data_IF_897446762993
#
_entry.id   IF_897446762993
#
_cell.length_a   1.000
_cell.length_b   1.000
_cell.length_c   1.000
_cell.angle_alpha   90.00
_cell.angle_beta   90.00
_cell.angle_gamma   90.00
#
_symmetry.space_group_name_H-M   'P 1'
#
loop_
_entity.id
_entity.type
_entity.pdbx_description
1 polymer ?
#
# COMPACT_ATOMS: atom_id res chain seq x y z
N UNK A 1 -49.01 -39.47 26.53
CA UNK A 1 -47.30 -39.66 25.99
C UNK A 1 -46.40 -39.75 27.03
N UNK A 2 -45.24 -40.58 27.02
CA UNK A 2 -44.31 -40.36 28.10
C UNK A 2 -43.49 -39.40 27.89
N UNK A 3 -42.86 -38.45 29.41
CA UNK A 3 -41.88 -37.51 29.11
C UNK A 3 -40.57 -38.41 29.33
N UNK A 4 -39.88 -38.20 28.55
CA UNK A 4 -38.41 -38.74 29.10
C UNK A 4 -37.42 -37.68 29.66
N UNK A 5 -36.85 -38.14 30.32
CA UNK A 5 -35.48 -37.22 31.18
C UNK A 5 -34.25 -36.74 30.46
N UNK A 6 -33.69 -35.36 30.36
CA UNK A 6 -32.49 -35.09 29.90
C UNK A 6 -31.28 -35.68 31.17
N UNK A 7 -30.46 -36.03 30.47
CA UNK A 7 -29.59 -36.43 31.01
C UNK A 7 -28.19 -35.33 31.00
N UNK A 8 -28.11 -34.38 32.10
CA UNK A 8 -26.63 -33.60 31.96
C UNK A 8 -25.49 -34.53 32.45
N UNK A 9 -24.66 -34.41 31.60
CA UNK A 9 -22.87 -35.40 31.75
C UNK A 9 -22.09 -33.91 31.93
N UNK A 10 -22.04 -33.48 32.98
CA UNK A 10 -20.91 -32.32 33.73
C UNK A 10 -19.63 -33.34 33.45
N UNK A 11 -18.56 -33.18 32.02
CA UNK A 11 -17.56 -33.04 32.39
C UNK A 11 -16.41 -32.46 32.75
N UNK A 12 -15.87 -32.30 34.04
CA UNK A 12 -14.56 -31.85 34.73
C UNK A 12 -13.63 -31.85 33.64
N UNK A 13 -12.62 -30.81 32.82
CA UNK A 13 -11.78 -30.83 32.57
C UNK A 13 -10.88 -30.34 33.33
N UNK A 14 -9.94 -31.22 34.24
CA UNK A 14 -8.84 -30.80 34.90
C UNK A 14 -7.69 -30.39 34.14
N UNK A 15 -7.16 -28.84 34.09
CA UNK A 15 -6.39 -28.25 33.43
C UNK A 15 -5.19 -28.78 34.37
N UNK A 16 -4.24 -29.18 33.27
CA UNK A 16 -2.86 -29.62 33.94
C UNK A 16 -1.66 -28.46 34.27
N UNK A 17 -0.62 -28.53 34.64
CA UNK A 17 0.45 -27.16 35.27
C UNK A 17 1.02 -26.66 34.11
N UNK A 18 0.97 -25.58 34.17
CA UNK A 18 2.18 -24.78 32.97
C UNK A 18 3.80 -25.01 33.44
N UNK A 19 3.85 -25.53 32.37
CA UNK A 19 5.66 -25.82 32.37
C UNK A 19 5.88 -24.31 32.18
N UNK A 20 7.47 -24.00 33.29
CA UNK A 20 7.82 -22.72 33.36
C UNK A 20 9.04 -23.46 31.73
N UNK A 21 9.38 -22.15 30.52
CA UNK A 21 10.09 -22.02 29.38
C UNK A 21 11.44 -21.04 29.66
N UNK A 22 12.24 -21.71 30.58
CA UNK A 22 13.75 -20.83 30.61
C UNK A 22 14.93 -20.82 29.52
N UNK A 23 14.56 -19.61 28.74
CA UNK A 23 16.11 -19.30 28.20
C UNK A 23 17.10 -20.19 27.92
N UNK A 24 17.09 -20.55 26.61
CA UNK A 24 18.58 -20.56 25.93
C UNK A 24 18.74 -19.51 24.74
N UNK A 25 19.25 -18.63 25.17
CA UNK A 25 20.20 -17.54 23.72
C UNK A 25 21.09 -18.29 23.11
N UNK A 26 21.36 -18.99 22.38
CA UNK A 26 22.31 -19.47 21.70
C UNK A 26 23.32 -18.73 20.65
N UNK A 27 24.26 -18.36 21.28
CA UNK A 27 25.77 -17.26 20.40
C UNK A 27 25.89 -17.60 19.19
N UNK A 28 25.94 -16.86 17.99
CA UNK A 28 26.09 -17.44 16.85
C UNK A 28 27.57 -17.04 16.56
N UNK A 29 28.76 -17.63 16.05
CA UNK A 29 30.31 -16.41 15.44
C UNK A 29 30.20 -16.60 14.33
N UNK A 30 29.92 -14.92 14.04
CA UNK A 30 30.36 -14.34 12.94
C UNK A 30 31.77 -15.03 12.29
N UNK A 31 31.90 -15.81 11.27
CA UNK A 31 33.04 -16.22 10.50
C UNK A 31 32.79 -15.35 9.01
N UNK A 32 33.86 -14.70 9.01
CA UNK A 32 34.59 -13.83 8.09
C UNK A 32 35.18 -14.57 7.30
N UNK A 33 34.96 -15.02 5.65
CA UNK A 33 35.74 -15.23 4.57
C UNK A 33 35.39 -14.34 3.04
N UNK A 34 36.33 -13.69 2.81
CA UNK A 34 35.90 -12.86 1.38
C UNK A 34 36.70 -13.82 0.53
N UNK A 35 36.85 -14.31 -0.69
CA UNK A 35 38.12 -14.54 -1.50
C UNK A 35 37.42 -13.24 -2.51
N UNK A 36 38.98 -12.78 -3.13
CA UNK A 36 39.01 -11.47 -4.27
C UNK A 36 39.10 -12.57 -5.33
N UNK A 37 38.50 -12.09 -6.67
CA UNK A 37 38.98 -11.80 -8.08
C UNK A 37 39.23 -10.79 -8.92
N UNK A 38 40.26 -10.10 -9.04
CA UNK A 38 40.59 -9.23 -9.69
C UNK A 38 40.65 -9.82 -11.03
N UNK A 39 39.82 -8.60 -11.90
CA UNK A 39 39.47 -8.61 -13.56
C UNK A 39 40.24 -7.25 -13.99
N UNK A 40 40.97 -6.55 -14.94
CA UNK A 40 41.26 -5.50 -15.54
C UNK A 40 39.65 -5.00 -16.12
N UNK A 41 39.45 -3.60 -15.81
CA UNK A 41 38.58 -3.00 -16.76
C UNK A 41 39.15 -2.85 -18.33
N UNK A 42 38.49 -2.91 -19.32
CA UNK A 42 38.76 -2.45 -20.58
C UNK A 42 38.90 -1.12 -20.93
N UNK A 43 39.69 -0.63 -21.27
CA UNK A 43 39.53 0.89 -21.38
C UNK A 43 38.92 1.30 -23.02
N UNK A 44 37.27 1.82 -23.12
CA UNK A 44 37.39 2.22 -24.17
C UNK A 44 37.89 3.78 -24.55
N UNK A 45 39.17 4.06 -25.43
CA UNK A 45 39.49 5.36 -25.72
C UNK A 45 38.42 6.30 -26.47
N UNK A 46 37.45 6.89 -25.92
CA UNK A 46 36.69 7.71 -27.01
C UNK A 46 35.34 8.62 -26.09
N UNK A 47 35.39 8.78 -25.02
CA UNK A 47 34.02 8.98 -24.41
C UNK A 47 34.07 10.92 -24.31
N UNK A 48 35.46 11.78 -24.52
CA UNK A 48 35.62 13.18 -24.03
C UNK A 48 35.09 14.44 -24.99
N UNK A 49 34.60 13.92 -26.19
CA UNK A 49 34.10 14.77 -27.06
C UNK A 49 32.40 14.93 -26.92
N UNK A 50 31.62 14.07 -26.02
CA UNK A 50 30.20 14.74 -25.40
C UNK A 50 29.97 15.09 -24.31
N UNK A 51 31.49 14.61 -23.24
CA UNK A 51 30.61 15.29 -21.82
C UNK A 51 30.94 16.81 -21.84
N UNK A 52 32.05 17.59 -22.42
CA UNK A 52 32.61 18.98 -22.16
C UNK A 52 30.83 19.93 -22.84
N UNK A 53 29.79 19.32 -23.79
CA UNK A 53 29.05 20.23 -23.72
C UNK A 53 27.79 20.24 -22.79
N UNK A 54 27.88 19.33 -21.82
CA UNK A 54 26.93 19.48 -20.87
C UNK A 54 26.79 19.70 -19.20
N UNK A 55 28.77 19.74 -19.57
CA UNK A 55 29.09 19.98 -18.17
C UNK A 55 28.41 21.45 -17.26
N UNK A 56 28.68 22.65 -18.33
CA UNK A 56 28.33 24.10 -18.06
C UNK A 56 27.08 25.15 -18.09
N UNK A 57 26.18 24.49 -17.25
CA UNK A 57 24.79 24.13 -17.71
C UNK A 57 23.80 24.25 -16.27
N UNK A 58 25.29 23.46 -15.01
CA UNK A 58 24.45 22.36 -13.71
C UNK A 58 23.56 23.58 -12.21
N UNK A 59 23.85 24.88 -13.04
CA UNK A 59 23.13 26.08 -11.74
C UNK A 59 22.30 26.92 -12.13
N UNK A 60 21.72 27.03 -12.98
CA UNK A 60 20.03 27.48 -13.61
C UNK A 60 18.80 26.51 -13.32
N UNK A 61 17.82 27.06 -12.07
CA UNK A 61 16.30 26.91 -11.92
C UNK A 61 16.20 25.46 -13.53
N UNK A 62 15.85 24.38 -12.08
CA UNK A 62 15.13 23.37 -13.10
C UNK A 62 14.14 22.98 -14.27
N UNK A 63 13.14 24.05 -14.15
CA UNK A 63 12.60 23.80 -15.14
C UNK A 63 13.06 24.31 -16.78
N UNK A 64 13.83 25.53 -16.49
CA UNK A 64 14.34 25.93 -17.70
C UNK A 64 15.60 24.97 -18.85
N UNK A 65 16.22 23.88 -17.63
CA UNK A 65 17.16 22.99 -18.32
C UNK A 65 16.28 21.61 -19.17
N UNK A 66 14.96 21.34 -18.41
CA UNK A 66 14.39 20.65 -18.95
C UNK A 66 13.49 20.55 -20.14
N UNK A 67 13.10 22.31 -20.30
CA UNK A 67 12.51 22.26 -21.49
C UNK A 67 13.89 22.33 -22.70
N UNK A 68 15.33 22.60 -22.05
CA UNK A 68 16.39 22.97 -23.02
C UNK A 68 16.72 21.61 -23.41
N UNK A 69 16.30 20.48 -22.95
CA UNK A 69 16.77 19.17 -23.24
C UNK A 69 15.60 18.67 -24.28
N UNK A 70 14.19 18.72 -23.64
CA UNK A 70 13.14 18.74 -24.59
C UNK A 70 13.42 18.90 -25.90
N UNK A 71 13.70 20.33 -26.13
CA UNK A 71 13.92 21.01 -27.53
C UNK A 71 14.95 20.26 -28.06
N UNK A 72 16.65 20.29 -27.32
CA UNK A 72 17.23 19.22 -27.99
C UNK A 72 17.36 18.00 -28.47
N UNK A 73 16.48 17.32 -28.01
CA UNK A 73 16.01 15.94 -27.99
C UNK A 73 14.75 15.88 -29.42
N UNK A 74 14.11 17.02 -29.21
CA UNK A 74 13.00 16.88 -30.36
C UNK A 74 13.71 17.80 -31.54
N UNK A 75 14.55 18.64 -31.39
CA UNK A 75 15.91 19.11 -33.13
C UNK A 75 16.56 17.67 -33.38
N UNK A 76 16.86 16.90 -32.47
CA UNK A 76 18.12 15.91 -32.77
C UNK A 76 17.23 14.60 -33.56
N UNK A 77 15.83 14.34 -33.83
CA UNK A 77 15.09 13.53 -34.58
C UNK A 77 14.81 14.26 -35.60
N UNK A 78 14.82 15.21 -35.91
CA UNK A 78 14.67 16.39 -36.90
C UNK A 78 12.90 16.41 -37.19
N UNK A 79 12.33 16.99 -38.67
CA UNK A 79 11.31 17.34 -39.01
C UNK A 79 10.73 15.94 -39.80
N UNK A 80 11.63 14.70 -39.95
CA UNK A 80 11.38 13.36 -40.60
C UNK A 80 10.36 12.49 -39.64
N UNK A 81 10.59 12.97 -38.35
CA UNK A 81 10.03 12.31 -37.27
C UNK A 81 8.39 12.81 -36.96
N UNK A 82 7.18 12.70 -38.06
CA UNK A 82 5.97 14.23 -37.95
C UNK A 82 5.35 13.83 -36.90
N UNK A 83 5.46 12.37 -36.04
CA UNK A 83 4.47 11.95 -34.95
C UNK A 83 4.81 11.87 -33.95
N UNK A 84 5.90 12.41 -33.58
CA UNK A 84 6.60 12.89 -32.05
C UNK A 84 6.08 14.40 -31.41
N UNK A 85 5.55 14.35 -30.91
CA UNK A 85 5.33 15.97 -29.99
C UNK A 85 6.48 16.04 -29.06
N UNK A 86 6.44 17.49 -28.64
CA UNK A 86 7.76 17.77 -27.40
C UNK A 86 6.96 17.37 -26.00
N UNK A 87 5.83 17.06 -25.99
CA UNK A 87 4.96 16.86 -24.56
C UNK A 87 5.19 14.60 -24.87
N UNK A 88 5.29 13.89 -25.89
CA UNK A 88 5.18 13.12 -25.85
C UNK A 88 7.15 12.75 -25.36
N UNK A 89 7.89 13.49 -25.54
CA UNK A 89 9.41 13.44 -25.07
C UNK A 89 9.39 13.68 -23.83
N UNK A 90 8.65 14.62 -23.21
CA UNK A 90 8.70 15.26 -21.84
C UNK A 90 8.37 13.91 -21.00
N UNK A 91 7.45 13.14 -21.74
CA UNK A 91 6.43 12.08 -20.98
C UNK A 91 7.49 10.82 -20.86
N UNK A 92 8.37 10.62 -21.98
CA UNK A 92 9.15 9.52 -22.33
C UNK A 92 10.63 9.79 -21.15
N UNK A 93 10.64 11.25 -20.46
CA UNK A 93 11.78 11.61 -20.02
C UNK A 93 11.33 11.53 -18.43
N UNK A 94 10.14 11.51 -18.43
CA UNK A 94 9.27 11.35 -16.84
C UNK A 94 9.12 9.51 -16.95
N UNK A 95 9.20 8.95 -17.98
CA UNK A 95 9.04 7.07 -18.04
C UNK A 95 10.42 6.79 -17.61
N UNK A 96 11.42 7.33 -18.40
CA UNK A 96 13.04 7.28 -17.76
C UNK A 96 13.68 8.24 -16.63
N UNK A 97 12.86 8.66 -15.69
CA UNK A 97 13.66 9.38 -14.98
C UNK A 97 14.60 10.60 -14.97
N UNK A 98 14.44 11.01 -16.51
CA UNK A 98 15.64 12.46 -16.81
C UNK A 98 15.96 11.86 -17.49
N UNK A 99 16.70 10.46 -17.50
CA UNK A 99 17.63 9.89 -18.36
C UNK A 99 17.61 10.32 -20.17
N UNK A 100 18.33 11.31 -20.35
CA UNK A 100 18.26 11.80 -21.55
C UNK A 100 19.14 10.50 -22.81
N UNK A 101 19.66 10.05 -22.33
CA UNK A 101 20.46 9.03 -23.38
C UNK A 101 19.59 7.95 -23.79
N UNK A 102 18.99 6.98 -22.46
CA UNK A 102 17.76 6.37 -22.97
C UNK A 102 16.61 6.70 -23.81
N UNK A 103 16.25 7.87 -23.77
CA UNK A 103 15.25 8.55 -24.13
C UNK A 103 15.66 8.67 -25.73
N UNK A 104 16.82 9.15 -25.83
CA UNK A 104 18.03 9.31 -27.44
C UNK A 104 17.64 8.02 -27.80
N UNK A 105 18.18 6.89 -27.04
CA UNK A 105 18.32 5.39 -27.71
C UNK A 105 17.02 5.12 -28.02
N UNK A 106 16.17 5.19 -27.48
CA UNK A 106 14.76 4.88 -27.52
C UNK A 106 13.93 5.16 -28.82
N UNK A 107 14.44 6.52 -28.82
CA UNK A 107 13.49 7.36 -30.17
C UNK A 107 14.73 7.35 -31.64
N UNK A 108 16.05 6.81 -31.79
CA UNK A 108 16.75 6.79 -32.71
C UNK A 108 16.82 4.93 -32.99
N UNK A 109 17.17 4.12 -32.01
CA UNK A 109 16.66 2.56 -32.57
C UNK A 109 15.33 1.71 -32.45
N UNK A 110 14.83 2.50 -32.21
CA UNK A 110 13.25 1.71 -32.31
C UNK A 110 11.96 2.10 -33.67
N UNK A 111 11.43 1.38 -33.97
CA UNK A 111 10.41 1.72 -34.87
C UNK A 111 9.59 2.54 -34.44
N UNK A 112 9.50 3.66 -34.91
CA UNK A 112 8.79 4.32 -34.40
C UNK A 112 7.39 4.65 -34.16
N UNK A 113 6.47 3.76 -34.89
CA UNK A 113 5.19 2.98 -33.90
C UNK A 113 5.30 2.20 -32.65
N UNK A 114 6.19 1.59 -32.25
CA UNK A 114 6.94 1.28 -31.26
C UNK A 114 6.62 2.52 -30.21
N UNK A 115 7.71 3.42 -30.01
CA UNK A 115 7.69 4.91 -29.42
C UNK A 115 6.75 5.01 -29.32
N UNK A 116 6.04 6.25 -30.63
CA UNK A 116 4.65 6.03 -30.46
C UNK A 116 3.07 5.28 -29.63
N UNK A 117 3.55 4.08 -29.72
CA UNK A 117 2.51 3.07 -28.90
C UNK A 117 2.57 3.19 -27.68
N UNK A 118 4.17 3.23 -27.30
CA UNK A 118 4.48 3.18 -26.02
C UNK A 118 3.73 4.23 -25.15
N UNK A 119 4.19 5.71 -25.75
CA UNK A 119 3.89 7.24 -25.18
C UNK A 119 2.52 7.19 -24.97
N UNK A 120 1.36 6.79 -26.14
CA UNK A 120 0.29 6.18 -25.81
C UNK A 120 -0.18 5.60 -24.84
N UNK A 121 0.06 4.51 -24.79
CA UNK A 121 -0.08 3.79 -23.21
C UNK A 121 0.03 4.27 -22.19
N UNK A 122 1.15 5.01 -21.73
CA UNK A 122 1.18 6.02 -20.85
C UNK A 122 0.17 7.14 -20.66
N UNK A 123 0.13 7.91 -21.54
CA UNK A 123 -0.58 8.31 -21.95
C UNK A 123 -1.99 8.37 -21.28
N UNK A 124 -2.75 6.99 -21.81
CA UNK A 124 -4.20 6.36 -21.56
C UNK A 124 -3.78 5.74 -19.98
N UNK A 125 -2.41 5.64 -19.31
CA UNK A 125 -2.16 5.27 -17.74
C UNK A 125 -2.47 6.61 -17.05
N UNK A 126 -1.99 7.40 -17.27
CA UNK A 126 -1.89 8.68 -16.84
C UNK A 126 -3.33 9.24 -16.70
N UNK A 127 -4.45 8.98 -17.39
CA UNK A 127 -5.44 9.79 -17.96
C UNK A 127 -6.26 8.67 -16.73
N UNK A 128 -6.40 7.63 -16.83
CA UNK A 128 -6.87 6.52 -15.61
C UNK A 128 -6.80 7.06 -14.35
N UNK A 129 -5.49 7.28 -14.49
CA UNK A 129 -4.91 7.77 -12.78
C UNK A 129 -5.41 9.06 -12.77
N UNK A 130 -6.01 10.00 -13.21
CA UNK A 130 -6.27 11.48 -13.27
C UNK A 130 -8.00 11.48 -13.00
N UNK A 131 -8.15 10.67 -13.68
CA UNK A 131 -10.09 9.94 -13.70
C UNK A 131 -10.18 9.56 -12.04
N UNK A 132 -9.28 8.63 -11.61
CA UNK A 132 -9.72 7.97 -10.51
C UNK A 132 -9.16 9.03 -9.50
N UNK A 133 -7.76 10.09 -9.17
CA UNK A 133 -7.56 10.41 -8.54
C UNK A 133 -8.99 11.48 -8.24
N UNK A 134 -9.68 11.97 -9.44
CA UNK A 134 -10.64 12.76 -8.69
C UNK A 134 -11.21 12.89 -7.54
N UNK A 135 -11.30 14.03 -6.56
CA UNK A 135 -11.60 13.56 -5.19
C UNK A 135 -12.77 13.65 -5.02
N UNK A 136 -13.88 12.41 -4.48
CA UNK A 136 -14.27 12.29 -4.29
C UNK A 136 -14.74 13.60 -3.22
N UNK A 137 -15.71 14.44 -3.44
CA UNK A 137 -16.20 15.38 -2.13
C UNK A 137 -17.04 14.86 -1.76
N UNK A 138 -16.26 14.24 -0.75
CA UNK A 138 -17.36 14.14 0.72
C UNK A 138 -18.06 14.34 0.87
N UNK A 139 -19.39 14.48 0.86
CA UNK A 139 -20.36 15.12 0.67
C UNK A 139 -20.99 15.05 2.44
N UNK A 140 -20.83 16.29 3.47
CA UNK A 140 -20.80 16.17 4.38
C UNK A 140 -22.44 15.02 4.81
N UNK A 141 -21.77 14.62 6.24
CA UNK A 141 -22.39 13.14 6.96
C UNK A 141 -23.42 14.22 7.82
N UNK A 142 -24.65 13.91 7.37
CA UNK A 142 -26.13 14.29 8.25
C UNK A 142 -26.24 14.63 9.61
N UNK A 143 -25.99 15.29 10.41
CA UNK A 143 -25.58 16.00 11.47
C UNK A 143 -27.00 15.67 12.59
N UNK A 144 -27.12 14.26 12.59
CA UNK A 144 -28.28 13.98 13.22
C UNK A 144 -28.28 14.55 14.97
N UNK A 145 -29.14 15.25 15.04
CA UNK A 145 -29.42 15.69 16.24
C UNK A 145 -29.88 14.69 17.48
N UNK A 146 -28.61 14.66 18.18
CA UNK A 146 -28.55 13.30 19.22
C UNK A 146 -28.67 13.85 20.93
N UNK A 147 -29.32 13.49 21.95
CA UNK A 147 -29.46 14.06 22.87
C UNK A 147 -28.72 14.72 23.76
N UNK A 148 -28.64 15.49 24.36
CA UNK A 148 -27.73 16.22 25.46
C UNK A 148 -27.02 15.05 26.66
N UNK A 149 -26.19 14.31 25.69
CA UNK A 149 -25.21 13.02 26.79
C UNK A 149 -24.03 13.80 27.24
N UNK A 150 -24.06 13.57 28.79
CA UNK A 150 -22.63 13.67 29.81
C UNK A 150 -21.21 14.04 29.41
N UNK A 151 -20.68 14.79 29.49
CA UNK A 151 -18.96 14.28 28.76
C UNK A 151 -18.47 13.69 30.29
N UNK A 152 -17.32 12.22 29.48
CA UNK A 152 -16.48 11.47 30.86
C UNK A 152 -16.01 12.63 30.85
N UNK A 153 -16.11 11.73 32.75
CA UNK A 153 -15.03 12.47 33.52
C UNK A 153 -13.06 11.90 33.13
N UNK A 154 -13.08 13.41 32.97
CA UNK A 154 -11.18 13.38 32.36
C UNK A 154 -10.22 12.61 32.90
N UNK A 155 -10.40 11.81 34.04
CA UNK A 155 -9.97 10.58 34.37
C UNK A 155 -10.22 9.33 33.61
N UNK A 156 -11.17 9.28 33.74
CA UNK A 156 -11.83 8.15 32.36
C UNK A 156 -11.33 7.91 31.38
N UNK A 157 -11.71 9.62 30.71
CA UNK A 157 -11.00 9.65 29.26
C UNK A 157 -9.80 9.19 28.84
N UNK A 158 -8.43 9.26 29.96
CA UNK A 158 -7.17 9.52 29.85
C UNK A 158 -6.90 7.66 29.78
N UNK A 159 -7.55 7.19 31.04
CA UNK A 159 -7.33 5.39 30.90
C UNK A 159 -8.32 4.90 29.67
N UNK A 160 -9.41 4.97 29.40
CA UNK A 160 -9.68 4.80 27.82
C UNK A 160 -8.46 5.35 26.46
N UNK A 161 -8.09 6.38 26.63
CA UNK A 161 -6.81 6.66 25.86
C UNK A 161 -5.97 5.88 26.03
N UNK A 162 -5.38 5.75 27.16
CA UNK A 162 -4.62 4.71 27.47
C UNK A 162 -4.75 2.92 27.07
N UNK A 163 -5.51 2.51 27.12
CA UNK A 163 -6.41 1.20 26.54
C UNK A 163 -6.26 0.96 25.60
N UNK A 164 -7.13 2.19 24.30
CA UNK A 164 -6.59 2.39 22.71
C UNK A 164 -5.40 2.15 22.30
N UNK A 165 -4.32 2.62 23.18
CA UNK A 165 -2.87 2.78 22.52
C UNK A 165 -2.28 1.41 22.88
N UNK A 166 -2.63 0.91 24.33
CA UNK A 166 -1.62 -0.48 24.73
C UNK A 166 -2.14 -1.14 24.08
N UNK A 167 -3.23 -1.69 24.02
CA UNK A 167 -4.25 -2.92 24.39
C UNK A 167 -4.55 -2.88 22.39
N UNK A 168 -5.46 -2.12 22.16
CA UNK A 168 -6.22 -2.43 21.19
C UNK A 168 -5.50 -2.23 19.45
N UNK A 169 -4.79 -1.55 19.68
CA UNK A 169 -3.54 -1.04 18.73
C UNK A 169 -2.60 -2.51 18.58
N UNK A 170 -1.81 -3.03 19.65
CA UNK A 170 -1.35 -4.10 19.67
C UNK A 170 -1.81 -5.12 19.02
N UNK A 171 -2.83 -5.28 19.40
CA UNK A 171 -3.94 -6.49 19.24
C UNK A 171 -3.78 -6.42 18.02
N UNK A 172 -4.53 -5.50 17.21
CA UNK A 172 -4.73 -5.12 16.24
C UNK A 172 -3.81 -5.36 14.56
N UNK A 173 -2.13 -4.96 15.59
CA UNK A 173 -1.39 -5.41 14.37
C UNK A 173 -1.39 -6.83 14.95
N UNK A 174 -1.53 -7.91 15.76
CA UNK A 174 -1.45 -9.36 15.34
C UNK A 174 -2.45 -9.85 15.13
N UNK A 175 -3.57 -9.02 14.73
CA UNK A 175 -4.59 -9.35 13.81
C UNK A 175 -4.36 -9.67 12.36
N UNK A 176 -3.79 -8.29 11.89
CA UNK A 176 -2.80 -8.14 10.53
C UNK A 176 -1.76 -9.20 10.20
N UNK A 177 -0.94 -9.71 11.50
CA UNK A 177 0.00 -10.88 11.31
C UNK A 177 -0.82 -11.67 10.89
N UNK A 178 -0.76 -12.47 9.49
CA UNK A 178 -1.38 -13.71 9.04
C UNK A 178 -2.80 -13.51 8.39
N UNK A 179 -2.83 -11.85 7.66
CA UNK A 179 -4.11 -11.46 6.87
C UNK A 179 -3.72 -12.36 5.97
N UNK A 180 -4.22 -12.81 5.01
CA UNK A 180 -4.61 -13.27 3.48
C UNK A 180 -5.11 -12.52 2.87
N UNK A 181 -4.53 -11.41 1.39
CA UNK A 181 -5.17 -10.73 0.38
C UNK A 181 -5.51 -11.66 -0.92
N UNK A 182 -6.59 -11.82 -0.86
CA UNK A 182 -7.60 -12.50 -1.72
C UNK A 182 -6.86 -12.18 -3.30
N UNK A 183 -6.58 -13.17 -4.14
CA UNK A 183 -5.89 -13.15 -5.38
C UNK A 183 -6.66 -11.55 -5.95
N UNK A 184 -5.66 -10.91 -7.07
CA UNK A 184 -6.32 -9.84 -8.04
C UNK A 184 -6.04 -10.47 -9.68
N UNK A 185 -7.43 -9.96 -9.84
CA UNK A 185 -7.47 -10.72 -11.12
C UNK A 185 -8.17 -9.64 -12.27
N UNK A 186 -7.90 -9.85 -13.54
CA UNK A 186 -8.12 -8.64 -14.46
C UNK A 186 -8.12 -9.82 -16.35
N UNK A 187 -9.16 -10.02 -16.77
CA UNK A 187 -9.30 -10.40 -17.65
C UNK A 187 -9.89 -9.26 -19.10
N UNK A 188 -9.12 -8.42 -19.12
CA UNK A 188 -9.84 -7.08 -20.01
C UNK A 188 -9.21 -7.63 -21.48
N UNK A 189 -9.82 -7.12 -22.79
CA UNK A 189 -9.88 -7.50 -23.68
C UNK A 189 -8.17 -7.09 -24.71
N UNK A 190 -7.45 -5.86 -23.50
CA UNK A 190 -6.22 -5.59 -24.14
C UNK A 190 -5.52 -5.90 -23.50
N UNK A 191 -5.36 -5.90 -21.64
CA UNK A 191 -4.32 -6.76 -21.16
C UNK A 191 -5.23 -7.70 -20.48
N UNK A 192 -4.56 -8.94 -19.71
CA UNK A 192 -4.99 -9.67 -18.26
C UNK A 192 -3.78 -9.33 -17.28
N UNK A 193 -3.78 -10.10 -16.24
CA UNK A 193 -2.87 -9.96 -15.55
C UNK A 193 -3.67 -10.75 -14.05
N UNK A 194 -3.07 -11.27 -13.43
CA UNK A 194 -2.91 -12.05 -12.03
C UNK A 194 -2.34 -11.63 -11.27
N UNK A 195 -2.09 -11.06 -10.00
CA UNK A 195 -1.77 -11.33 -8.69
C UNK A 195 -1.44 -12.19 -7.98
N UNK A 196 -1.09 -13.02 -7.80
CA UNK A 196 -1.42 -14.27 -6.90
C UNK A 196 -0.44 -14.36 -5.63
N UNK A 197 -0.78 -15.23 -4.34
CA UNK A 197 -0.44 -15.59 -3.11
C UNK A 197 0.01 -14.43 -2.40
N UNK A 198 -0.54 -13.10 -2.35
CA UNK A 198 -0.51 -11.85 -2.06
C UNK A 198 -0.61 -12.46 -0.30
N UNK A 199 0.74 -11.90 0.33
CA UNK A 199 0.67 -11.87 1.69
C UNK A 199 1.47 -11.21 2.53
N UNK A 200 1.12 -10.80 3.73
CA UNK A 200 1.43 -9.93 4.41
C UNK A 200 2.64 -10.28 5.39
N UNK A 201 4.31 -9.39 5.06
CA UNK A 201 5.26 -10.16 5.54
C UNK A 201 5.58 -8.92 6.36
N UNK A 202 5.19 -7.76 6.63
CA UNK A 202 5.44 -6.78 7.85
C UNK A 202 4.32 -5.78 8.05
N UNK A 203 4.62 -5.36 9.11
CA UNK A 203 3.50 -4.25 9.61
C UNK A 203 4.61 -3.53 10.25
N UNK A 204 4.47 -2.39 10.40
CA UNK A 204 4.69 -1.25 11.28
C UNK A 204 3.69 -0.36 11.75
N UNK A 205 2.89 0.35 12.85
CA UNK A 205 1.87 0.65 13.08
C UNK A 205 2.86 1.88 14.02
N UNK A 206 3.41 3.11 13.79
CA UNK A 206 3.78 3.93 14.56
C UNK A 206 2.76 4.72 15.57
N UNK A 207 2.87 4.18 17.37
CA UNK A 207 2.22 4.21 18.67
C UNK A 207 2.01 5.39 18.68
N UNK A 208 3.18 6.09 18.46
CA UNK A 208 3.16 7.37 18.98
C UNK A 208 2.34 8.73 17.96
N UNK A 209 2.12 8.31 16.94
CA UNK A 209 1.23 8.93 15.95
C UNK A 209 -0.35 8.22 15.71
N UNK A 210 -0.34 7.05 17.23
CA UNK A 210 -2.15 7.10 16.97
C UNK A 210 -2.16 8.23 17.90
N UNK A 211 -3.83 8.99 17.35
CA UNK A 211 -4.11 9.97 18.11
C UNK A 211 -5.76 9.43 18.45
N UNK A 212 -6.13 9.72 19.83
CA UNK A 212 -7.56 9.48 20.29
C UNK A 212 -8.39 10.78 20.67
N UNK A 213 -9.26 10.92 19.86
CA UNK A 213 -9.88 11.91 20.53
C UNK A 213 -11.58 10.96 20.75
N UNK A 214 -11.67 11.61 22.05
CA UNK A 214 -13.09 11.40 23.11
C UNK A 214 -14.17 12.85 22.51
N UNK A 215 -15.01 12.76 21.85
CA UNK A 215 -15.90 13.48 21.68
C UNK A 215 -17.14 13.15 21.83
N UNK A 216 -18.00 12.57 22.77
CA UNK A 216 -19.39 12.15 23.68
C UNK A 216 -20.18 12.66 22.75
N UNK A 217 -21.06 11.42 21.70
CA UNK A 217 -20.76 9.91 22.45
C UNK A 217 -20.06 9.33 21.23
N UNK A 218 -19.29 10.21 20.36
CA UNK A 218 -18.15 9.79 19.51
C UNK A 218 -16.79 9.20 19.83
N UNK A 219 -16.18 8.50 19.79
CA UNK A 219 -14.63 8.25 19.63
C UNK A 219 -13.68 8.08 18.13
N UNK A 220 -13.06 9.05 18.37
CA UNK A 220 -12.20 9.09 16.90
C UNK A 220 -10.68 8.64 17.72
N UNK A 221 -10.57 7.46 16.59
CA UNK A 221 -8.52 7.00 16.72
C UNK A 221 -8.73 7.32 14.69
N UNK A 222 -7.31 7.77 15.14
CA UNK A 222 -6.55 8.13 13.74
C UNK A 222 -5.17 7.90 13.97
N UNK A 223 -4.72 6.49 13.14
CA UNK A 223 -3.36 5.88 12.99
C UNK A 223 -2.94 6.34 11.43
N UNK A 224 -1.76 7.32 11.97
CA UNK A 224 -1.19 7.42 10.94
C UNK A 224 0.55 7.01 10.22
N UNK A 225 0.51 6.94 9.05
CA UNK A 225 2.02 6.83 8.61
C UNK A 225 2.17 4.95 9.16
N UNK A 226 1.27 4.36 8.93
CA UNK A 226 1.08 2.81 8.90
C UNK A 226 2.32 2.01 7.79
N UNK A 227 2.85 1.51 7.90
CA UNK A 227 3.49 1.06 6.62
C UNK A 227 3.11 -0.45 6.81
N UNK A 228 3.23 -0.83 5.87
CA UNK A 228 3.05 -2.72 5.05
C UNK A 228 4.21 -2.79 4.08
N UNK A 229 3.97 -4.66 4.09
CA UNK A 229 5.12 -4.95 3.25
C UNK A 229 4.05 -6.30 2.58
N UNK A 230 4.03 -6.48 1.23
CA UNK A 230 3.22 -7.53 0.62
C UNK A 230 4.29 -8.36 0.04
N UNK A 231 4.42 -9.52 0.24
CA UNK A 231 4.74 -10.39 -1.11
C UNK A 231 3.91 -10.93 -1.79
N UNK A 232 4.34 -10.89 -3.10
CA UNK A 232 3.59 -11.34 -4.09
C UNK A 232 3.77 -12.55 -4.61
N UNK A 233 3.39 -13.65 -3.97
CA UNK A 233 3.90 -14.51 -4.69
C UNK A 233 4.25 -15.26 -5.93
N UNK A 234 3.18 -14.51 -7.01
CA UNK A 234 3.58 -14.96 -8.70
C UNK A 234 2.43 -13.58 -8.99
N UNK A 235 3.49 -12.96 -9.77
CA UNK A 235 2.49 -11.64 -10.80
C UNK A 235 2.53 -12.58 -12.42
N UNK A 236 1.42 -12.71 -13.45
CA UNK A 236 1.56 -12.99 -14.46
C UNK A 236 0.65 -11.38 -15.18
N UNK A 237 0.86 -11.14 -16.03
CA UNK A 237 0.68 -10.06 -17.44
C UNK A 237 0.50 -10.41 -18.62
N UNK A 238 -0.08 -10.46 -19.57
CA UNK A 238 -0.16 -10.74 -20.88
C UNK A 238 -0.93 -9.39 -21.43
N UNK A 239 -0.25 -8.44 -22.69
CA UNK A 239 -1.23 -7.86 -23.48
C UNK A 239 -1.46 -8.77 -24.56
N UNK A 240 -2.78 -8.46 -25.09
CA UNK A 240 -3.36 -9.15 -26.20
C UNK A 240 -4.10 -8.26 -27.26
N UNK A 241 -3.58 -8.72 -28.39
CA UNK A 241 -3.35 -7.43 -29.54
C UNK A 241 -2.32 -8.12 -30.62
N UNK A 242 -2.05 -7.13 -31.63
CA UNK A 242 -1.09 -7.57 -32.82
C UNK A 242 0.06 -7.59 -32.48
N UNK A 243 0.79 -7.07 -31.15
CA UNK A 243 2.51 -7.18 -30.41
C UNK A 243 1.53 -7.55 -29.11
N UNK A 244 1.58 -9.21 -29.09
CA UNK A 244 1.17 -9.77 -27.89
C UNK A 244 2.22 -10.30 -26.96
N UNK A 245 2.16 -9.51 -25.74
CA UNK A 245 3.97 -10.10 -24.72
C UNK A 245 2.79 -10.55 -23.54
N UNK A 246 3.99 -11.26 -22.99
CA UNK A 246 3.70 -11.60 -21.24
C UNK A 246 4.80 -11.70 -21.19
N UNK A 247 4.76 -12.11 -19.62
CA UNK A 247 5.94 -11.48 -18.55
C UNK A 247 4.94 -11.96 -17.21
N UNK A 248 6.00 -12.58 -16.34
CA UNK A 248 5.45 -13.29 -15.02
C UNK A 248 6.81 -13.46 -13.88
N UNK A 249 6.64 -13.21 -12.87
CA UNK A 249 7.64 -13.69 -11.70
C UNK A 249 6.96 -13.42 -10.38
N UNK A 250 7.98 -12.79 -9.36
CA UNK A 250 7.77 -12.54 -8.33
C UNK A 250 7.76 -11.04 -8.02
N UNK A 251 6.91 -10.91 -7.21
CA UNK A 251 7.65 -9.28 -6.63
C UNK A 251 7.33 -8.59 -4.87
N UNK A 252 7.73 -7.76 -4.34
CA UNK A 252 6.94 -7.45 -3.33
C UNK A 252 6.34 -5.97 -3.45
N UNK A 253 5.82 -5.57 -2.69
CA UNK A 253 5.23 -3.90 -2.53
C UNK A 253 5.44 -3.38 -0.68
N UNK A 254 5.88 -2.58 -0.90
CA UNK A 254 5.84 -1.61 -0.22
C UNK A 254 4.58 -0.49 0.12
N UNK A 255 3.91 -0.42 1.07
CA UNK A 255 2.49 0.55 1.34
C UNK A 255 3.16 1.70 2.75
N UNK A 256 3.33 2.68 2.05
CA UNK A 256 3.69 3.67 3.05
C UNK A 256 2.79 4.74 3.27
N UNK A 257 2.78 5.62 4.49
CA UNK A 257 1.54 6.66 4.48
C UNK A 257 0.14 6.40 4.64
N UNK A 258 -0.02 5.01 5.25
CA UNK A 258 -1.30 4.15 5.11
C UNK A 258 -2.24 4.84 6.47
N UNK A 259 -3.12 5.68 6.38
CA UNK A 259 -3.88 6.03 7.40
C UNK A 259 -5.07 5.34 7.94
N UNK A 260 -5.53 5.30 9.09
CA UNK A 260 -7.08 4.39 9.55
C UNK A 260 -7.22 5.02 10.08
N UNK A 261 -8.63 5.82 9.82
CA UNK A 261 -9.26 6.26 10.81
C UNK A 261 -11.07 5.24 11.03
N UNK A 262 -11.03 5.81 12.50
CA UNK A 262 -11.95 4.89 13.19
C UNK A 262 -12.85 5.94 13.98
N UNK A 263 -14.10 5.59 13.67
CA UNK A 263 -15.13 6.65 14.58
C UNK A 263 -16.20 4.98 14.88
N UNK A 264 -16.11 5.72 16.67
CA UNK A 264 -16.14 4.64 17.29
C UNK A 264 -17.84 4.80 18.23
N UNK A 265 -19.21 4.44 17.92
CA UNK A 265 -19.81 5.36 18.81
C UNK A 265 -20.33 4.22 20.37
N UNK A 266 -20.56 5.41 21.58
CA UNK A 266 -21.04 4.85 22.24
C UNK A 266 -22.70 4.79 21.95
N UNK A 267 -23.56 3.40 22.30
CA UNK A 267 -25.42 3.52 22.19
C UNK A 267 -25.78 2.74 23.64
N UNK A 268 -26.67 2.82 23.97
CA UNK A 268 -27.36 2.05 25.08
C UNK A 268 -28.47 1.28 24.20
N UNK A 269 -28.36 0.33 24.78
CA UNK A 269 -29.56 -0.98 24.21
C UNK A 269 -30.94 -0.37 24.94
N UNK A 270 -31.73 -0.20 24.41
CA UNK A 270 -33.16 -0.23 25.47
C UNK A 270 -34.31 -0.60 25.34
N UNK A 271 -34.14 -1.81 26.12
CA UNK A 271 -35.27 -2.83 26.88
C UNK A 271 -34.79 -3.46 28.16
N UNK A 272 -34.97 -2.42 28.86
CA UNK A 272 -34.53 -2.88 30.39
C UNK A 272 -33.58 -3.32 31.19
N UNK A 273 -32.22 -2.96 30.67
CA UNK A 273 -31.03 -2.86 30.83
C UNK A 273 -30.01 -2.14 30.48
N UNK A 274 -29.28 -1.30 31.29
CA UNK A 274 -28.54 -0.03 30.59
C UNK A 274 -27.42 -0.42 30.95
N UNK A 275 -27.21 -1.69 29.29
CA UNK A 275 -25.81 -2.27 29.08
C UNK A 275 -25.84 -1.21 27.65
N UNK A 276 -24.42 -0.45 28.19
CA UNK A 276 -23.36 0.56 27.80
C UNK A 276 -22.76 -0.52 25.95
N UNK A 277 -22.92 -0.60 24.83
CA UNK A 277 -22.43 -0.84 23.70
C UNK A 277 -21.68 -0.15 23.22
N UNK A 278 -20.19 -0.20 22.87
CA UNK A 278 -19.09 0.22 21.73
C UNK A 278 -19.02 -0.45 20.50
N UNK A 279 -19.34 0.24 19.37
CA UNK A 279 -19.23 -0.39 18.23
C UNK A 279 -18.52 0.69 17.18
N UNK A 280 -18.11 0.05 16.72
CA UNK A 280 -17.26 0.46 14.47
C UNK A 280 -18.55 1.59 14.02
N UNK A 281 -18.67 2.73 14.31
CA UNK A 281 -19.47 2.85 13.62
C UNK A 281 -19.16 3.39 11.21
N UNK A 282 -17.73 3.72 11.65
CA UNK A 282 -16.88 4.40 10.09
C UNK A 282 -15.19 3.62 10.57
N UNK A 283 -14.92 2.93 9.35
CA UNK A 283 -13.67 3.04 9.28
C UNK A 283 -13.20 3.35 8.20
N UNK A 284 -12.65 4.09 7.66
CA UNK A 284 -11.75 4.66 6.69
C UNK A 284 -9.69 4.30 6.69
N UNK A 285 -10.09 3.82 5.50
CA UNK A 285 -8.38 3.76 5.31
C UNK A 285 -8.04 4.40 3.85
N UNK A 286 -7.12 4.54 4.23
CA UNK A 286 -6.00 5.40 2.53
C UNK A 286 -4.76 4.85 2.81
N UNK A 287 -4.01 4.52 1.00
CA UNK A 287 -2.86 4.46 1.53
C UNK A 287 -2.39 5.62 0.31
N UNK A 288 -0.90 6.17 1.11
CA UNK A 288 -0.61 7.35 0.21
C UNK A 288 0.01 6.61 -0.99
N UNK A 289 1.39 6.06 -0.42
CA UNK A 289 2.38 5.65 -1.29
C UNK A 289 2.25 3.76 -1.94
N UNK A 290 2.51 3.36 -2.73
CA UNK A 290 2.21 2.04 -3.19
C UNK A 290 4.05 1.61 -4.18
N UNK A 291 4.96 1.08 -3.71
CA UNK A 291 6.20 0.70 -4.48
C UNK A 291 6.68 -1.02 -4.80
N UNK A 292 5.99 -1.40 -5.81
CA UNK A 292 6.72 -2.53 -6.69
C UNK A 292 8.07 -2.39 -6.54
N UNK A 293 8.46 -3.84 -6.22
CA UNK A 293 10.10 -4.03 -6.26
C UNK A 293 9.70 -5.85 -6.91
N UNK A 294 9.82 -5.64 -8.32
CA UNK A 294 9.62 -7.24 -9.13
C UNK A 294 11.17 -8.05 -9.11
N UNK A 295 10.91 -9.14 -9.14
CA UNK A 295 12.49 -9.68 -8.42
C UNK A 295 13.03 -10.36 -10.56
N UNK A 296 14.07 -10.53 -10.47
CA UNK A 296 14.69 -11.28 -11.54
C UNK A 296 14.52 -10.46 -13.00
N UNK A 297 14.25 -9.51 -12.74
CA UNK A 297 13.71 -8.56 -14.01
C UNK A 297 15.04 -8.00 -14.89
N UNK A 298 14.63 -8.00 -16.17
CA UNK A 298 15.68 -7.83 -17.24
C UNK A 298 15.16 -6.52 -18.05
N UNK A 299 14.41 -6.07 -18.32
CA UNK A 299 13.39 -5.09 -18.75
C UNK A 299 12.59 -4.13 -17.65
N UNK A 300 13.72 -2.95 -16.93
CA UNK A 300 13.20 -2.12 -15.82
C UNK A 300 11.95 -1.23 -16.59
N UNK A 301 11.71 -0.66 -18.01
CA UNK A 301 10.73 0.36 -17.85
C UNK A 301 9.47 -0.51 -18.36
N UNK A 302 9.14 -1.98 -18.49
CA UNK A 302 8.08 -2.71 -18.40
C UNK A 302 7.81 -2.28 -17.10
N UNK A 303 8.76 -2.78 -16.35
CA UNK A 303 8.01 -3.07 -14.46
C UNK A 303 7.65 -1.23 -14.15
N UNK A 304 8.59 -0.45 -14.72
CA UNK A 304 7.69 1.05 -14.25
C UNK A 304 5.84 0.79 -15.26
N UNK A 305 5.83 0.78 -16.16
CA UNK A 305 4.81 0.79 -16.73
C UNK A 305 3.73 -0.42 -15.84
N UNK A 306 3.78 -1.42 -15.54
CA UNK A 306 3.44 -2.67 -14.58
C UNK A 306 3.01 -1.94 -13.11
N UNK A 307 3.88 -1.12 -13.02
CA UNK A 307 3.75 -0.67 -11.60
C UNK A 307 2.66 0.30 -11.65
N UNK A 308 2.48 1.08 -12.61
CA UNK A 308 1.19 1.97 -12.78
C UNK A 308 -0.07 1.29 -12.65
N UNK A 309 0.18 0.19 -13.16
CA UNK A 309 -1.57 -0.55 -13.65
C UNK A 309 -1.80 -0.90 -12.53
N UNK A 310 -0.97 -1.69 -11.69
CA UNK A 310 -0.90 -2.89 -10.60
C UNK A 310 -1.32 -2.00 -9.17
N UNK A 311 -0.73 -0.80 -9.14
CA UNK A 311 -0.90 0.39 -8.20
C UNK A 311 -1.73 0.87 -7.56
N UNK A 312 -2.88 1.08 -8.71
CA UNK A 312 -4.49 1.80 -8.56
C UNK A 312 -5.30 0.77 -7.51
N UNK A 313 -4.97 -0.66 -9.03
CA UNK A 313 -6.12 -2.08 -8.22
C UNK A 313 -5.53 -2.46 -6.83
N UNK A 314 -4.23 -2.42 -6.97
CA UNK A 314 -4.29 -3.19 -5.62
C UNK A 314 -3.99 -2.33 -4.17
N UNK A 315 -3.70 -1.04 -4.43
CA UNK A 315 -4.37 0.08 -3.37
C UNK A 315 -5.80 -0.17 -3.18
N UNK A 316 -6.75 -0.38 -3.89
CA UNK A 316 -8.03 0.31 -3.10
C UNK A 316 -8.34 -1.55 -2.80
N UNK A 317 -7.56 -2.81 -3.54
CA UNK A 317 -7.92 -3.77 -2.58
C UNK A 317 -7.28 -3.85 -1.37
N UNK A 318 -6.06 -3.33 -1.10
CA UNK A 318 -5.59 -3.45 0.09
C UNK A 318 -6.53 -2.37 1.47
N UNK A 319 -6.87 -1.30 0.67
CA UNK A 319 -7.62 -0.58 1.41
C UNK A 319 -8.84 -1.16 2.22
N UNK A 320 -9.79 -2.17 1.24
CA UNK A 320 -10.77 -2.36 1.68
C UNK A 320 -11.01 -3.36 2.29
N UNK A 321 -9.67 -4.39 2.27
CA UNK A 321 -9.22 -5.73 2.95
C UNK A 321 -9.05 -4.84 4.57
N UNK A 322 -8.24 -4.48 4.81
CA UNK A 322 -7.73 -3.50 5.89
C UNK A 322 -8.88 -2.24 6.80
N UNK A 323 -9.73 -1.66 5.44
CA UNK A 323 -11.35 -1.28 6.16
C UNK A 323 -11.69 -2.33 7.14
N UNK A 324 -12.28 -3.50 6.63
CA UNK A 324 -13.40 -4.87 6.82
C UNK A 324 -12.31 -5.10 8.08
N UNK A 325 -11.14 -5.72 7.88
CA UNK A 325 -9.97 -6.33 8.91
C UNK A 325 -10.36 -5.80 10.21
N UNK A 326 -9.77 -4.28 10.24
CA UNK A 326 -9.74 -3.93 11.26
C UNK A 326 -10.53 -3.50 11.87
N UNK A 327 -12.28 -3.19 11.01
CA UNK A 327 -13.82 -2.72 11.73
C UNK A 327 -13.86 -4.12 12.50
N UNK A 328 -13.56 -5.24 11.67
CA UNK A 328 -13.82 -6.16 12.48
C UNK A 328 -13.07 -6.84 14.01
N UNK A 329 -12.66 -6.30 14.01
CA UNK A 329 -10.92 -6.71 14.90
C UNK A 329 -11.65 -5.92 15.70
N UNK A 330 -12.08 -4.94 15.97
CA UNK A 330 -11.66 -3.75 16.64
C UNK A 330 -13.36 -3.83 17.45
N UNK A 331 -14.21 -4.24 16.37
CA UNK A 331 -15.39 -4.45 17.24
C UNK A 331 -15.75 -5.67 17.67
N UNK A 332 -15.53 -6.57 17.55
CA UNK A 332 -14.99 -7.95 18.70
C UNK A 332 -14.10 -7.71 19.77
N UNK A 333 -13.17 -6.81 19.46
CA UNK A 333 -12.25 -6.40 21.20
C UNK A 333 -12.94 -5.32 22.12
N UNK A 334 -13.98 -4.71 21.59
CA UNK A 334 -15.04 -3.64 21.70
C UNK A 334 -16.19 -4.65 22.49
N UNK A 335 -16.45 -5.73 21.87
CA UNK A 335 -17.42 -5.89 22.60
C UNK A 335 -16.95 -7.09 23.18
N UNK A 336 -15.71 -7.89 23.51
CA UNK A 336 -15.18 -8.41 24.99
C UNK A 336 -14.84 -7.42 25.51
N UNK A 337 -14.64 -6.19 25.83
CA UNK A 337 -14.24 -5.68 27.09
C UNK A 337 -15.57 -4.25 27.22
N UNK A 338 -16.84 -4.41 26.72
CA UNK A 338 -18.30 -4.22 27.37
C UNK A 338 -18.72 -4.74 28.06
N UNK A 339 -18.81 -6.35 27.50
CA UNK A 339 -18.94 -7.97 28.69
C UNK A 339 -18.02 -7.85 29.85
N UNK A 340 -16.60 -7.75 29.69
CA UNK A 340 -16.06 -7.87 31.25
C UNK A 340 -16.32 -6.57 31.66
N UNK A 341 -15.96 -5.39 31.32
CA UNK A 341 -16.42 -4.38 32.60
C UNK A 341 -17.92 -4.37 32.94
N UNK A 342 -18.94 -4.71 32.64
CA UNK A 342 -20.31 -4.73 33.13
C UNK A 342 -20.64 -6.01 33.62
N UNK A 343 -19.75 -6.96 33.64
CA UNK A 343 -20.05 -8.36 34.36
C UNK A 343 -19.53 -8.14 36.03
N UNK A 344 -19.08 -7.04 36.63
CA UNK A 344 -18.70 -6.83 38.22
C UNK A 344 -20.05 -5.67 38.12
#
# INVERSE_FOLDING_TARGET
MPKQPFKNSNDEQELGPYQELSEAFVSVPLSSEQPGTSHPPFVLEDEDLFSSALEHQKNSSNSTKEDSVVDNLYEMLGTENAGLSKEDIRLLLDIYDGDVDRVASCLLEQDNASTLQLVKDFRLARSLQAEEEQPRTFTDVPQEDTPTARPLPASSRERFIYSVKEILIPQLANELVGMQFPDIENDGPKYEYHLRGLSLQDTTIPIDQVQVTVTHPDILVDCENVELKIAIGQWEYHRKGTLSFQDDGEASVDLSGIRVGLSIRSYMEQEGMEVFHLRVRKCTVSVEQVRFRFKGTKAGWLYNLLSTIFQSQLKKHVEAVLQTTVSNAVDSQLHSWTQWIFAE
#
